data_IF_226321727640
#
_entry.id   IF_226321727640
#
_cell.length_a   1.000
_cell.length_b   1.000
_cell.length_c   1.000
_cell.angle_alpha   90.00
_cell.angle_beta   90.00
_cell.angle_gamma   90.00
#
_symmetry.space_group_name_H-M   'P 1'
#
loop_
_entity.id
_entity.type
_entity.pdbx_description
1 polymer ?
#
# COMPACT_ATOMS: atom_id res chain seq x y z
N UNK A 1 -4.24 -3.99 27.44
CA UNK A 1 -3.71 -2.37 26.82
C UNK A 1 -4.18 -3.32 25.48
N UNK A 2 -4.75 -2.35 24.58
CA UNK A 2 -5.11 -2.67 23.37
C UNK A 2 -3.64 -1.79 22.76
N UNK A 3 -3.45 -2.71 21.64
CA UNK A 3 -2.11 -2.36 20.89
C UNK A 3 -2.51 -1.66 19.65
N UNK A 4 -2.00 -0.84 19.12
CA UNK A 4 -2.43 -0.57 17.54
C UNK A 4 -1.46 -0.47 16.74
N UNK A 5 -2.05 -1.21 15.34
CA UNK A 5 -1.62 -1.85 14.07
C UNK A 5 -1.70 -0.47 13.24
N UNK A 6 -0.43 0.54 12.91
CA UNK A 6 -0.51 1.17 11.89
C UNK A 6 0.16 0.88 10.54
N UNK A 7 -0.48 0.93 9.33
CA UNK A 7 0.23 0.50 8.07
C UNK A 7 1.05 2.13 7.90
N UNK A 8 2.05 1.68 7.12
CA UNK A 8 2.82 2.97 6.24
C UNK A 8 1.64 3.44 5.07
N UNK A 9 1.61 4.84 5.48
CA UNK A 9 0.53 5.71 4.74
C UNK A 9 0.96 7.41 4.51
N UNK A 10 0.40 7.50 3.35
CA UNK A 10 0.89 8.90 3.08
C UNK A 10 0.19 9.34 2.05
N UNK A 11 0.01 10.34 1.08
CA UNK A 11 -0.68 10.26 -0.02
C UNK A 11 -0.56 10.10 -1.14
N UNK A 12 -1.19 9.68 -2.23
CA UNK A 12 -0.69 9.03 -3.34
C UNK A 12 0.27 9.97 -4.39
N UNK A 13 0.20 11.26 -4.18
CA UNK A 13 1.43 11.59 -4.61
C UNK A 13 2.39 11.58 -3.97
N UNK A 14 2.46 11.56 -2.36
CA UNK A 14 3.60 11.57 -2.01
C UNK A 14 4.67 10.61 -2.23
N UNK A 15 3.65 9.24 -2.07
CA UNK A 15 4.26 7.93 -2.22
C UNK A 15 4.38 7.28 -4.01
N UNK A 16 4.10 8.26 -4.76
CA UNK A 16 4.58 8.53 -6.44
C UNK A 16 6.17 9.19 -6.44
N UNK A 17 6.10 10.17 -5.52
CA UNK A 17 7.36 10.89 -5.52
C UNK A 17 8.80 9.96 -4.75
N UNK A 18 8.53 9.53 -3.43
CA UNK A 18 9.35 8.46 -3.22
C UNK A 18 9.84 7.41 -3.59
N UNK A 19 8.36 6.52 -4.36
CA UNK A 19 9.00 5.48 -5.24
C UNK A 19 9.94 4.58 -4.41
N UNK A 20 9.61 4.49 -3.27
CA UNK A 20 10.28 2.98 -2.64
C UNK A 20 10.27 2.22 -2.60
N UNK A 21 11.08 0.94 -2.77
CA UNK A 21 10.49 -0.31 -2.42
C UNK A 21 10.71 -0.97 -1.56
N UNK A 22 8.96 -1.26 -1.23
CA UNK A 22 8.25 -1.72 0.03
C UNK A 22 9.18 -3.21 0.02
N UNK A 23 8.91 -3.64 1.27
CA UNK A 23 9.25 -5.60 2.05
C UNK A 23 8.24 -5.76 1.35
N UNK A 24 8.44 -6.83 1.45
CA UNK A 24 7.45 -8.01 0.61
C UNK A 24 7.00 -8.29 1.94
N UNK A 25 5.06 -8.65 1.10
CA UNK A 25 4.32 -8.23 2.71
C UNK A 25 3.83 -6.90 3.09
N UNK A 26 4.71 -5.47 2.85
CA UNK A 26 4.40 -4.39 3.90
C UNK A 26 3.71 -3.95 2.89
N UNK A 27 2.19 -3.57 3.51
CA UNK A 27 1.23 -2.54 3.29
C UNK A 27 1.42 -1.40 3.21
N UNK A 28 0.82 -0.10 2.05
CA UNK A 28 1.51 0.49 1.91
C UNK A 28 -0.24 1.90 1.38
N UNK A 29 -0.84 2.63 2.40
CA UNK A 29 -1.72 2.80 2.07
C UNK A 29 -1.95 4.73 1.73
N UNK A 30 -3.04 4.50 0.44
CA UNK A 30 -3.25 6.02 0.01
C UNK A 30 -3.97 6.73 0.62
N UNK A 31 -3.64 7.41 1.79
CA UNK A 31 -4.81 8.31 2.31
C UNK A 31 -5.90 9.06 1.41
N UNK A 32 -5.08 9.41 0.22
CA UNK A 32 -5.94 10.48 -0.30
C UNK A 32 -7.37 9.53 -1.25
N UNK A 33 -6.62 8.69 -1.79
CA UNK A 33 -7.20 7.85 -2.60
C UNK A 33 -8.35 6.49 -2.18
N UNK A 34 -8.20 6.13 -0.58
CA UNK A 34 -7.89 5.07 0.43
C UNK A 34 -7.76 3.47 -0.45
N UNK A 35 -6.77 3.47 -1.35
CA UNK A 35 -6.26 2.71 -1.72
C UNK A 35 -4.86 2.03 -1.18
N UNK A 36 -4.76 0.99 -1.36
CA UNK A 36 -3.22 0.57 -0.99
C UNK A 36 -2.50 -0.75 -1.83
N UNK A 37 -1.69 -0.89 -1.33
CA UNK A 37 -0.35 -1.48 -2.57
C UNK A 37 -0.06 -2.50 -1.33
N UNK A 38 0.39 -4.04 -1.81
CA UNK A 38 1.22 -4.76 -1.35
C UNK A 38 2.58 -4.78 -1.79
N UNK A 39 3.93 -4.86 -1.03
CA UNK A 39 5.12 -4.92 -1.07
C UNK A 39 5.37 -6.46 -1.51
N UNK A 40 6.69 -6.22 -2.69
CA UNK A 40 7.13 -7.72 -3.07
C UNK A 40 8.31 -7.55 -2.93
N UNK A 41 9.16 -6.99 -2.53
CA UNK A 41 10.76 -6.38 -2.05
C UNK A 41 11.12 -6.61 -3.47
N UNK A 42 11.25 -6.21 -4.24
CA UNK A 42 11.50 -5.93 -5.72
C UNK A 42 10.98 -4.77 -6.50
N UNK A 43 10.00 -4.69 -6.81
CA UNK A 43 9.42 -3.42 -7.55
C UNK A 43 8.97 -2.44 -6.65
N UNK A 44 9.45 -0.93 -7.08
CA UNK A 44 8.98 -0.11 -6.47
C UNK A 44 7.90 0.45 -7.07
N UNK A 45 6.83 1.03 -5.94
CA UNK A 45 5.76 1.70 -5.79
C UNK A 45 5.12 2.08 -6.84
N UNK A 46 5.50 2.82 -8.12
CA UNK A 46 4.43 2.42 -8.98
C UNK A 46 4.73 1.58 -9.77
N UNK A 47 5.13 0.46 -9.31
CA UNK A 47 5.17 -0.84 -10.28
C UNK A 47 4.20 -1.34 -9.55
N UNK A 48 3.77 -1.31 -8.78
CA UNK A 48 2.83 -2.28 -7.60
C UNK A 48 1.36 -1.83 -7.83
N UNK A 49 0.98 -2.95 -7.98
CA UNK A 49 -0.86 -2.54 -8.19
C UNK A 49 -1.31 -2.89 -7.04
N UNK A 50 -2.42 -1.23 -7.22
CA UNK A 50 -4.04 -1.68 -5.80
C UNK A 50 -4.23 -2.92 -5.50
N UNK A 51 -4.26 -3.02 -4.71
CA UNK A 51 -5.23 -4.17 -4.38
C UNK A 51 -6.62 -3.91 -4.54
N UNK A 52 -7.55 -5.19 -5.03
CA UNK A 52 -8.63 -4.86 -5.39
C UNK A 52 -9.56 -5.59 -4.62
N UNK A 53 -10.98 -4.64 -4.39
CA UNK A 53 -11.96 -5.21 -3.45
C UNK A 53 -13.15 -5.53 -3.99
N UNK A 54 -13.48 -6.42 -4.48
CA UNK A 54 -14.70 -6.68 -5.22
C UNK A 54 -15.36 -7.84 -4.61
N UNK A 55 -16.62 -7.21 -4.15
CA UNK A 55 -18.02 -8.05 -3.84
C UNK A 55 -17.49 -8.56 -2.43
N UNK A 56 -16.82 -7.19 -2.04
CA UNK A 56 -16.52 -7.75 -0.27
C UNK A 56 -15.02 -8.49 -0.15
N UNK A 57 -14.45 -9.16 -1.17
CA UNK A 57 -13.41 -9.89 -0.81
C UNK A 57 -12.61 -8.74 -1.60
N UNK A 58 -11.18 -9.09 -1.32
CA UNK A 58 -10.13 -8.45 -1.30
C UNK A 58 -9.09 -9.54 -2.69
N UNK A 59 -8.84 -8.43 -3.50
CA UNK A 59 -7.80 -9.47 -4.76
C UNK A 59 -6.61 -8.91 -4.92
N UNK A 60 -5.69 -10.05 -4.91
CA UNK A 60 -4.42 -9.49 -4.95
C UNK A 60 -3.93 -9.61 -6.45
#
# INVERSE_FOLDING_TARGET
MANRIQFRRDTSVRWTEVNLILMEGEIAIETDTHKMKIGDGVNTYVNLSHLRVENGYVLF
#
